data_IF_403724388007
#
_entry.id   IF_403724388007
#
_cell.length_a   1.000
_cell.length_b   1.000
_cell.length_c   1.000
_cell.angle_alpha   90.00
_cell.angle_beta   90.00
_cell.angle_gamma   90.00
#
_symmetry.space_group_name_H-M   'P 1'
#
loop_
_entity.id
_entity.type
_entity.pdbx_description
1 polymer ?
#
# COMPACT_ATOMS: atom_id res chain seq x y z
N UNK A 1 -5.83 8.37 26.68
CA UNK A 1 -5.15 7.18 25.59
C UNK A 1 -3.80 8.10 24.74
N UNK A 2 -2.50 7.49 25.03
CA UNK A 2 -1.49 7.75 24.81
C UNK A 2 -1.22 8.23 23.39
N UNK A 3 -0.45 9.32 23.07
CA UNK A 3 -0.44 10.18 21.42
C UNK A 3 -0.41 9.38 20.63
N UNK A 4 0.64 8.58 20.81
CA UNK A 4 1.02 6.95 19.84
C UNK A 4 -0.38 6.44 19.24
N UNK A 5 -1.36 6.30 20.22
CA UNK A 5 -2.53 5.77 20.13
C UNK A 5 -3.52 6.62 18.99
N UNK A 6 -3.74 7.82 19.64
CA UNK A 6 -4.38 8.79 19.02
C UNK A 6 -3.72 9.46 17.61
N UNK A 7 -2.01 8.60 17.25
CA UNK A 7 -1.55 8.82 16.16
C UNK A 7 -1.88 7.61 14.93
N UNK A 8 -2.20 6.25 15.59
CA UNK A 8 -2.54 5.13 15.01
C UNK A 8 -3.90 5.36 14.31
N UNK A 9 -5.20 5.54 15.42
CA UNK A 9 -6.13 5.59 15.37
C UNK A 9 -6.23 6.56 14.00
N UNK A 10 -5.55 7.95 14.12
CA UNK A 10 -5.79 8.96 12.70
C UNK A 10 -5.31 8.10 11.29
N UNK A 11 -4.15 7.90 11.62
CA UNK A 11 -3.72 6.72 10.44
C UNK A 11 -4.52 5.97 9.32
N UNK A 12 -5.46 4.95 10.99
CA UNK A 12 -6.15 4.36 10.34
C UNK A 12 -7.43 5.17 9.62
N UNK A 13 -8.23 5.96 10.49
CA UNK A 13 -8.91 7.03 9.88
C UNK A 13 -9.07 7.52 8.58
N UNK A 14 -7.95 7.88 8.12
CA UNK A 14 -7.60 8.60 6.79
C UNK A 14 -7.05 7.36 5.86
N UNK A 15 -7.07 6.19 6.20
CA UNK A 15 -6.90 5.11 5.40
C UNK A 15 -8.28 4.66 5.10
N UNK A 16 -9.32 4.36 6.00
CA UNK A 16 -10.34 4.20 6.00
C UNK A 16 -11.44 5.24 5.12
N UNK A 17 -10.79 6.41 5.19
CA UNK A 17 -11.38 7.35 4.90
C UNK A 17 -11.31 7.19 3.33
N UNK A 18 -9.62 7.44 2.64
CA UNK A 18 -9.64 7.13 0.90
C UNK A 18 -10.06 4.97 0.82
N UNK A 19 -10.27 4.49 1.40
CA UNK A 19 -11.21 3.40 0.89
C UNK A 19 -12.52 3.71 0.75
N UNK A 20 -13.20 4.69 1.50
CA UNK A 20 -14.09 5.45 1.14
C UNK A 20 -14.64 5.65 -0.16
N UNK A 21 -13.73 6.48 -0.66
CA UNK A 21 -13.34 7.54 -2.09
C UNK A 21 -13.29 6.35 -3.00
N UNK A 22 -12.72 5.45 -3.03
CA UNK A 22 -12.47 4.67 -3.49
C UNK A 22 -13.14 3.58 -4.00
N UNK A 23 -14.09 3.57 -3.27
CA UNK A 23 -15.37 2.38 -3.30
C UNK A 23 -16.31 3.26 -4.27
N UNK A 24 -16.48 4.72 -3.86
CA UNK A 24 -17.35 5.08 -4.48
C UNK A 24 -16.54 5.94 -6.21
N UNK A 25 -15.31 5.69 -6.61
CA UNK A 25 -14.92 5.57 -7.56
C UNK A 25 -15.61 4.28 -8.58
N UNK A 26 -15.46 3.26 -7.58
CA UNK A 26 -15.18 1.54 -8.50
C UNK A 26 -17.36 1.65 -8.87
N UNK A 27 -17.73 2.19 -8.16
CA UNK A 27 -18.99 2.42 -8.50
C UNK A 27 -19.86 3.20 -9.49
N UNK A 28 -18.94 4.55 -9.53
CA UNK A 28 -18.95 5.29 -10.67
C UNK A 28 -18.35 4.95 -12.05
N UNK A 29 -17.52 3.99 -11.73
CA UNK A 29 -16.67 3.75 -13.20
C UNK A 29 -16.87 2.04 -13.17
N UNK A 30 -17.92 1.90 -12.96
CA UNK A 30 -18.20 0.70 -13.03
C UNK A 30 -18.26 -0.37 -14.87
N UNK A 31 -17.76 -1.20 -15.11
CA UNK A 31 -16.98 -2.14 -15.79
C UNK A 31 -16.52 -1.54 -16.90
N UNK A 32 -15.94 0.09 -16.36
CA UNK A 32 -14.66 0.70 -17.24
C UNK A 32 -12.98 0.42 -16.75
N UNK A 33 -12.13 0.92 -17.15
CA UNK A 33 -10.48 0.53 -16.80
C UNK A 33 -10.78 1.24 -15.41
N UNK A 34 -11.03 2.63 -15.43
CA UNK A 34 -10.65 3.64 -14.21
C UNK A 34 -11.03 2.92 -13.18
N UNK A 35 -12.32 1.84 -13.46
CA UNK A 35 -12.93 1.01 -12.04
C UNK A 35 -12.05 -0.41 -11.49
N UNK A 36 -11.15 -0.50 -12.74
CA UNK A 36 -10.82 -1.88 -12.55
C UNK A 36 -9.24 -1.18 -11.90
N UNK A 37 -8.68 0.18 -11.97
CA UNK A 37 -7.58 0.73 -11.31
C UNK A 37 -7.68 1.22 -9.55
N UNK A 38 -9.23 1.59 -10.18
CA UNK A 38 -10.12 1.85 -8.59
C UNK A 38 -9.86 0.90 -7.88
N UNK A 39 -10.18 -0.01 -8.38
CA UNK A 39 -10.44 -1.75 -7.14
C UNK A 39 -9.22 -2.09 -7.12
N UNK A 40 -8.03 -2.25 -7.68
CA UNK A 40 -6.46 -2.29 -7.41
C UNK A 40 -6.18 -1.55 -6.21
N UNK A 41 -6.31 -0.55 -6.57
CA UNK A 41 -6.03 0.16 -5.17
C UNK A 41 -6.94 0.82 -4.39
N UNK A 42 -7.97 0.39 -4.20
CA UNK A 42 -8.78 0.17 -3.30
C UNK A 42 -8.22 -1.44 -2.24
N UNK A 43 -7.96 -2.60 -3.15
CA UNK A 43 -7.59 -3.28 -2.34
C UNK A 43 -6.02 -3.08 -1.59
N UNK A 44 -4.89 -2.46 -2.56
CA UNK A 44 -4.08 -2.05 -1.84
C UNK A 44 -3.98 -1.61 -0.52
N UNK A 45 -4.82 0.02 -0.85
CA UNK A 45 -5.59 0.65 0.52
C UNK A 45 -6.00 -0.15 1.56
N UNK A 46 -6.86 -1.35 1.63
CA UNK A 46 -7.16 -2.37 2.32
C UNK A 46 -6.33 -3.24 2.67
N UNK A 47 -4.81 -3.36 2.09
CA UNK A 47 -4.27 -4.37 2.66
C UNK A 47 -3.71 -3.57 4.05
N UNK A 48 -3.37 -1.87 3.77
CA UNK A 48 -2.91 -1.20 4.26
C UNK A 48 -3.27 -0.98 5.47
N UNK A 49 -4.67 -0.95 5.40
CA UNK A 49 -5.80 -1.18 6.43
C UNK A 49 -5.64 -2.40 7.16
N UNK A 50 -5.62 -3.46 6.81
CA UNK A 50 -5.34 -4.50 7.61
C UNK A 50 -4.12 -4.59 8.66
N UNK A 51 -2.45 -4.14 7.63
CA UNK A 51 -1.50 -4.10 8.28
C UNK A 51 -1.59 -3.40 9.15
N UNK A 52 -2.03 -2.22 9.46
CA UNK A 52 -1.80 -0.89 10.11
C UNK A 52 -3.09 -1.28 11.40
N UNK A 53 -4.19 -2.02 11.05
CA UNK A 53 -5.28 -2.82 12.26
C UNK A 53 -4.34 -3.95 13.06
N UNK A 54 -3.41 -4.84 11.98
CA UNK A 54 -2.96 -5.66 12.73
C UNK A 54 -1.97 -5.28 13.84
N UNK A 55 -1.14 -4.18 13.60
CA UNK A 55 -0.43 -3.40 14.86
C UNK A 55 -1.12 -2.89 16.13
N UNK A 56 -2.72 -2.32 15.48
CA UNK A 56 -3.62 -1.94 16.88
C UNK A 56 -3.83 -2.69 17.19
N UNK A 57 -4.06 -4.11 16.72
CA UNK A 57 -4.45 -5.94 17.62
C UNK A 57 -3.69 -6.06 18.74
N UNK A 58 -2.73 -5.68 18.48
CA UNK A 58 -1.05 -6.00 18.99
C UNK A 58 -1.16 -4.96 20.43
N UNK A 59 -1.27 -3.70 19.74
CA UNK A 59 -0.86 -2.77 21.25
C UNK A 59 -1.96 -3.06 21.89
N UNK A 60 -3.39 -3.47 21.40
CA UNK A 60 -4.38 -3.46 22.16
C UNK A 60 -4.46 -5.00 23.47
N UNK A 61 -3.28 -5.46 23.20
CA UNK A 61 -3.51 -7.19 23.43
C UNK A 61 -4.39 -8.19 23.14
N UNK A 62 -4.95 -7.76 22.17
CA UNK A 62 -5.79 -9.02 21.35
C UNK A 62 -5.22 -9.98 20.57
N UNK A 63 -3.76 -9.15 20.35
CA UNK A 63 -2.77 -10.99 19.51
C UNK A 63 -1.54 -10.34 20.53
N UNK A 64 -1.47 -11.36 21.00
CA UNK A 64 -0.09 -12.06 21.75
C UNK A 64 0.84 -12.41 20.64
N UNK A 65 1.70 -11.75 20.21
CA UNK A 65 3.28 -12.02 19.46
C UNK A 65 4.08 -11.54 19.69
N UNK A 66 5.27 -12.43 19.30
CA UNK A 66 6.55 -11.83 19.13
C UNK A 66 7.05 -10.31 18.71
N UNK A 67 7.99 -9.62 19.24
CA UNK A 67 8.34 -8.58 17.79
C UNK A 67 9.08 -8.74 17.03
N UNK A 68 9.55 -10.28 17.13
CA UNK A 68 10.37 -10.71 15.48
C UNK A 68 8.81 -11.02 14.85
N UNK A 69 8.24 -12.10 15.25
CA UNK A 69 6.51 -12.57 14.37
C UNK A 69 5.93 -11.70 13.91
N UNK A 70 5.71 -10.48 14.55
CA UNK A 70 5.48 -8.79 14.24
C UNK A 70 5.69 -8.28 13.29
N UNK A 71 7.10 -8.12 13.04
CA UNK A 71 8.08 -7.95 12.35
C UNK A 71 8.26 -8.70 11.16
N UNK A 72 8.44 -9.73 11.12
CA UNK A 72 8.37 -10.65 9.99
C UNK A 72 7.11 -10.51 9.23
N UNK A 73 6.26 -11.02 9.79
CA UNK A 73 4.22 -11.40 9.26
C UNK A 73 4.42 -9.72 8.86
N UNK A 74 4.49 -9.00 9.10
CA UNK A 74 3.97 -7.54 8.44
C UNK A 74 4.60 -7.20 7.10
N UNK A 75 6.05 -7.41 7.15
CA UNK A 75 6.87 -7.00 6.12
C UNK A 75 6.63 -8.46 4.86
N UNK A 76 6.25 -9.38 5.49
CA UNK A 76 5.71 -10.06 3.95
C UNK A 76 4.37 -9.87 3.55
N UNK A 77 3.74 -9.49 4.63
CA UNK A 77 2.02 -8.61 4.06
C UNK A 77 2.31 -8.16 3.02
N UNK A 78 3.12 -6.30 3.65
CA UNK A 78 3.64 -5.60 2.89
C UNK A 78 4.38 -5.84 1.36
N UNK A 79 5.17 -6.74 1.30
CA UNK A 79 5.45 -7.39 0.19
C UNK A 79 4.52 -8.15 -1.00
N UNK A 80 3.17 -8.59 -0.33
CA UNK A 80 2.58 -8.47 -1.22
C UNK A 80 1.62 -7.28 -1.76
N UNK A 81 1.47 -6.24 -1.01
CA UNK A 81 1.20 -4.83 -1.33
C UNK A 81 1.97 -4.64 -2.49
N UNK A 82 3.40 -4.66 -2.30
CA UNK A 82 4.16 -4.22 -2.77
C UNK A 82 4.44 -5.00 -4.68
N UNK A 83 4.23 -5.99 -4.26
CA UNK A 83 3.70 -6.80 -5.85
C UNK A 83 2.27 -6.49 -6.02
N UNK A 84 1.32 -5.96 -5.34
CA UNK A 84 -0.25 -5.80 -6.06
C UNK A 84 0.14 -4.96 -7.01
N UNK A 85 0.86 -3.55 -6.44
CA UNK A 85 1.31 -2.21 -6.74
C UNK A 85 2.07 -2.38 -8.03
N UNK A 86 2.89 -3.41 -7.85
CA UNK A 86 3.82 -3.68 -9.32
C UNK A 86 2.81 -3.82 -10.48
N UNK A 87 1.90 -4.98 -10.06
CA UNK A 87 0.84 -5.20 -11.13
C UNK A 87 0.15 -3.57 -11.79
N UNK A 88 -0.77 -3.21 -10.89
CA UNK A 88 -1.09 -2.08 -10.67
C UNK A 88 -0.85 -1.23 -11.98
N UNK A 89 0.96 -1.14 -11.69
CA UNK A 89 1.95 -0.27 -12.71
C UNK A 89 2.02 -1.05 -14.43
N UNK A 90 1.72 -2.40 -14.36
CA UNK A 90 1.06 -2.80 -15.40
C UNK A 90 0.37 -2.92 -16.32
N UNK A 91 -1.09 -2.39 -15.49
CA UNK A 91 -2.10 -1.99 -16.06
C UNK A 91 -2.06 -0.90 -16.15
N UNK A 92 -1.43 0.10 -15.87
CA UNK A 92 -1.24 2.08 -15.87
C UNK A 92 -0.84 2.21 -17.05
N UNK A 93 0.45 1.13 -17.34
CA UNK A 93 1.28 1.37 -19.02
C UNK A 93 0.23 0.42 -20.17
N UNK A 94 -0.69 -0.23 -19.20
CA UNK A 94 -1.66 -0.10 -20.79
C UNK A 94 -2.54 0.63 -21.76
N UNK A 95 -2.85 1.55 -20.92
CA UNK A 95 -2.95 2.78 -21.18
C UNK A 95 -2.48 3.65 -21.95
N UNK A 96 -1.53 3.97 -21.81
CA UNK A 96 -0.45 4.93 -22.51
C UNK A 96 -0.17 4.16 -23.89
N UNK A 97 0.37 2.87 -23.91
CA UNK A 97 0.92 2.08 -24.72
C UNK A 97 0.69 1.38 -25.20
N UNK A 98 0.12 1.09 -26.29
CA UNK A 98 -0.69 0.04 -26.97
C UNK A 98 0.60 -1.15 -27.45
N UNK A 99 1.30 -1.53 -26.59
CA UNK A 99 1.94 -2.56 -26.78
C UNK A 99 2.44 -3.11 -26.09
N UNK A 100 1.64 -2.69 -24.14
CA UNK A 100 0.83 -4.05 -23.48
C UNK A 100 -0.11 -3.53 -23.58
N UNK A 101 -0.19 -5.29 -23.26
CA UNK A 101 -2.06 -5.88 -23.16
C UNK A 101 -2.78 -5.66 -22.11
N UNK A 102 -3.83 -4.99 -22.30
CA UNK A 102 -4.87 -5.15 -21.98
C UNK A 102 -5.24 -6.15 -20.53
N UNK A 103 -5.21 -5.51 -19.46
CA UNK A 103 -5.46 -6.54 -18.88
C UNK A 103 -7.05 -7.12 -18.39
N UNK A 104 -6.95 -8.57 -18.34
CA UNK A 104 -8.50 -9.16 -18.20
C UNK A 104 -9.00 -8.70 -16.88
N UNK A 105 -10.23 -8.40 -16.39
CA UNK A 105 -10.98 -8.16 -15.58
C UNK A 105 -10.80 -9.26 -14.52
N UNK A 106 -11.51 -10.78 -15.09
CA UNK A 106 -10.78 -11.90 -14.35
C UNK A 106 -9.57 -11.87 -13.14
N UNK A 107 -8.22 -11.65 -14.18
CA UNK A 107 -7.15 -11.88 -13.68
C UNK A 107 -6.81 -10.19 -12.87
N UNK A 108 -7.30 -9.50 -13.09
CA UNK A 108 -7.58 -8.30 -11.71
C UNK A 108 -8.02 -8.93 -10.43
N UNK A 109 -8.71 -9.61 -10.97
CA UNK A 109 -9.97 -10.33 -9.72
C UNK A 109 -9.29 -11.09 -8.83
N UNK A 110 -8.54 -12.04 -9.90
CA UNK A 110 -7.44 -12.93 -9.17
C UNK A 110 -6.35 -12.38 -8.44
N UNK A 111 -5.80 -11.84 -8.85
CA UNK A 111 -5.02 -11.28 -8.10
C UNK A 111 -5.26 -10.01 -6.66
N UNK A 112 -6.48 -9.61 -6.79
CA UNK A 112 -6.67 -9.07 -5.48
C UNK A 112 -7.43 -10.14 -4.41
N UNK A 113 -8.18 -11.17 -5.09
CA UNK A 113 -8.73 -12.20 -4.07
C UNK A 113 -7.26 -12.68 -3.52
N UNK A 114 -6.18 -13.36 -4.40
CA UNK A 114 -5.12 -13.93 -4.11
C UNK A 114 -4.30 -12.96 -2.56
N UNK A 115 -4.09 -12.09 -3.19
CA UNK A 115 -3.48 -11.13 -2.44
C UNK A 115 -4.32 -10.95 -0.78
N UNK A 116 -5.40 -10.71 -1.27
CA UNK A 116 -6.62 -10.43 0.69
C UNK A 116 -6.19 -12.00 1.08
N UNK A 117 -6.54 -13.11 0.68
CA UNK A 117 -6.22 -14.16 1.70
C UNK A 117 -4.91 -14.55 1.86
N UNK A 118 -3.94 -14.25 0.91
CA UNK A 118 -2.31 -14.25 1.69
C UNK A 118 -2.27 -13.66 2.95
N UNK A 119 -2.42 -12.44 2.53
CA UNK A 119 -2.48 -11.35 3.83
C UNK A 119 -3.03 -11.76 5.01
N UNK A 120 -4.51 -12.38 4.82
CA UNK A 120 -5.47 -12.63 6.33
C UNK A 120 -4.53 -14.07 6.77
N UNK A 121 -4.40 -14.83 5.82
CA UNK A 121 -3.30 -15.95 6.43
C UNK A 121 -2.39 -16.00 6.77
N UNK A 122 -1.56 -15.18 6.14
CA UNK A 122 -0.25 -14.79 7.28
C UNK A 122 -0.42 -14.17 8.47
N UNK A 123 -1.09 -13.35 9.05
CA UNK A 123 -1.73 -12.79 10.03
C UNK A 123 -2.30 -13.76 10.98
N UNK A 124 -3.19 -15.04 10.28
CA UNK A 124 -3.82 -15.72 11.47
C UNK A 124 -2.53 -16.48 11.72
N UNK A 125 -1.77 -16.93 10.53
CA UNK A 125 -0.92 -18.45 10.70
C UNK A 125 0.30 -17.69 11.44
N UNK A 126 1.02 -16.45 11.58
CA UNK A 126 1.68 -16.01 12.46
C UNK A 126 1.37 -16.31 14.04
N UNK A 127 0.12 -15.47 14.22
CA UNK A 127 -0.18 -15.97 15.72
C UNK A 127 -0.27 -17.70 16.06
N UNK A 128 -0.72 -18.33 15.24
CA UNK A 128 -0.79 -19.68 15.48
C UNK A 128 0.78 -19.95 15.80
N UNK A 129 1.95 -19.73 14.80
CA UNK A 129 3.16 -20.23 14.49
C UNK A 129 3.90 -19.25 15.14
N UNK A 130 3.64 -18.52 16.32
CA UNK A 130 4.84 -17.32 16.49
C UNK A 130 5.76 -17.91 16.99
N UNK A 131 5.55 -19.15 18.23
CA UNK A 131 6.16 -19.74 18.93
C UNK A 131 7.95 -20.13 17.90
N UNK A 132 7.51 -21.13 16.65
CA UNK A 132 7.96 -21.33 15.85
C UNK A 132 8.94 -20.31 14.86
N UNK A 133 8.31 -19.19 14.58
CA UNK A 133 9.00 -17.93 13.76
C UNK A 133 9.87 -17.73 14.64
N UNK A 134 9.70 -17.18 16.19
CA UNK A 134 10.50 -16.95 17.18
C UNK A 134 11.82 -17.45 17.34
N UNK A 135 11.24 -19.27 17.56
CA UNK A 135 12.74 -19.90 17.77
C UNK A 135 13.78 -19.90 16.40
N UNK A 136 12.91 -19.67 14.88
CA UNK A 136 14.00 -19.36 13.46
C UNK A 136 14.35 -18.48 13.43
N UNK A 137 13.70 -17.39 13.89
CA UNK A 137 14.21 -16.07 12.97
C UNK A 137 14.96 -14.73 14.24
N UNK A 138 14.55 -15.28 15.81
CA UNK A 138 15.14 -14.70 16.36
C UNK A 138 16.96 -14.31 16.35
N UNK A 139 17.07 -13.46 16.54
CA UNK A 139 18.64 -13.49 17.02
C UNK A 139 19.33 -14.17 15.40
N UNK A 140 18.20 -14.63 14.52
CA UNK A 140 19.15 -15.00 13.37
C UNK A 140 20.17 -13.95 12.39
N UNK A 141 20.81 -14.04 11.31
CA UNK A 141 21.19 -13.19 10.74
C UNK A 141 20.10 -12.18 10.06
N UNK A 142 18.57 -12.70 9.23
CA UNK A 142 17.73 -12.17 8.93
C UNK A 142 17.25 -11.00 9.58
N UNK A 143 17.28 -11.73 11.25
CA UNK A 143 16.56 -10.21 12.42
C UNK A 143 17.69 -9.20 12.54
N UNK A 144 19.05 -9.99 12.21
CA UNK A 144 20.50 -8.60 13.14
C UNK A 144 20.78 -7.78 11.94
N UNK A 145 20.48 -7.97 10.90
CA UNK A 145 20.97 -7.64 9.34
C UNK A 145 20.00 -6.03 9.28
N UNK A 146 18.53 -6.42 9.61
CA UNK A 146 17.57 -5.42 8.75
C UNK A 146 17.32 -5.70 7.50
N UNK A 147 17.11 -6.82 7.53
CA UNK A 147 16.93 -7.81 5.74
C UNK A 147 15.24 -7.27 5.33
N UNK A 148 14.56 -7.35 6.29
CA UNK A 148 13.22 -7.09 5.71
C UNK A 148 13.20 -5.71 5.32
N UNK A 149 13.57 -4.63 6.66
CA UNK A 149 13.17 -3.34 5.82
C UNK A 149 14.11 -2.53 4.90
N UNK A 150 15.44 -3.62 4.42
CA UNK A 150 16.65 -3.70 3.57
C UNK A 150 15.42 -3.98 2.23
N UNK A 151 15.04 -4.83 1.73
CA UNK A 151 13.95 -5.66 1.32
C UNK A 151 12.99 -4.96 0.68
N UNK A 152 12.34 -4.18 1.82
CA UNK A 152 11.26 -3.36 2.03
C UNK A 152 11.88 -1.86 1.11
N UNK A 153 12.67 -1.26 1.60
CA UNK A 153 13.24 -0.17 0.71
C UNK A 153 13.83 -0.19 -0.27
N UNK A 154 14.41 -1.60 -1.36
CA UNK A 154 14.76 -1.64 -2.19
C UNK A 154 13.71 -2.18 -3.44
N UNK A 155 12.96 -2.93 -3.06
CA UNK A 155 11.44 -2.53 -3.75
C UNK A 155 10.41 -1.46 -3.91
N UNK A 156 10.23 -0.58 -2.67
CA UNK A 156 9.36 0.55 -2.57
C UNK A 156 10.48 1.64 -3.11
N UNK A 157 11.52 1.69 -3.32
CA UNK A 157 12.53 2.62 -4.05
C UNK A 157 12.35 2.11 -5.59
N UNK A 158 12.53 0.98 -5.84
CA UNK A 158 12.49 0.44 -7.40
C UNK A 158 11.00 0.81 -7.86
N UNK A 159 9.92 0.63 -7.23
CA UNK A 159 8.40 1.16 -7.20
C UNK A 159 8.29 2.16 -7.58
N UNK A 160 8.65 3.23 -7.06
CA UNK A 160 8.92 4.38 -7.04
C UNK A 160 9.80 5.23 -8.17
N UNK A 161 10.36 4.52 -8.37
CA UNK A 161 11.44 5.06 -9.56
C UNK A 161 10.54 4.38 -11.29
N UNK A 162 9.91 3.11 -11.28
CA UNK A 162 8.68 2.95 -12.27
C UNK A 162 7.73 3.50 -12.58
N UNK A 163 7.09 3.71 -11.02
CA UNK A 163 5.96 4.46 -10.93
C UNK A 163 6.50 6.20 -11.71
N UNK A 164 6.88 7.12 -11.64
CA UNK A 164 7.66 8.25 -11.98
C UNK A 164 7.69 7.73 -13.10
N UNK A 165 8.87 6.72 -13.90
CA UNK A 165 8.73 6.50 -15.54
C UNK A 165 7.39 6.40 -15.78
N UNK A 166 6.47 5.35 -15.44
CA UNK A 166 4.91 5.61 -15.87
C UNK A 166 4.51 6.27 -16.23
N UNK A 167 4.16 7.30 -15.09
CA UNK A 167 3.58 8.82 -14.68
C UNK A 167 4.06 9.73 -16.19
N UNK A 168 5.65 9.81 -16.21
CA UNK A 168 5.54 10.44 -17.35
C UNK A 168 5.06 10.04 -18.99
N UNK A 169 4.81 8.91 -18.84
CA UNK A 169 4.31 8.61 -20.23
C UNK A 169 2.51 9.27 -20.65
N UNK A 170 1.98 9.36 -19.19
CA UNK A 170 0.89 10.29 -19.69
C UNK A 170 0.95 11.74 -19.78
N UNK A 171 -0.29 12.43 -20.26
CA UNK A 171 -0.86 13.87 -20.42
C UNK A 171 -0.42 14.74 -19.26
N UNK A 172 -0.23 15.84 -19.15
CA UNK A 172 0.52 16.40 -18.15
C UNK A 172 -0.51 17.07 -16.73
N UNK A 173 -1.37 16.82 -17.06
CA UNK A 173 -3.03 16.92 -16.92
C UNK A 173 -3.16 15.43 -15.82
N UNK A 174 -2.78 14.21 -16.71
CA UNK A 174 -2.95 12.94 -16.15
C UNK A 174 -1.41 12.55 -14.88
N UNK A 175 -0.06 12.78 -15.60
CA UNK A 175 0.62 13.56 -14.22
C UNK A 175 0.35 13.30 -12.84
N UNK A 176 -0.36 14.77 -13.14
CA UNK A 176 -0.32 15.20 -11.32
C UNK A 176 -1.45 14.13 -10.87
N UNK A 177 -2.51 13.39 -11.33
CA UNK A 177 -3.35 12.42 -10.80
C UNK A 177 -2.12 11.87 -10.35
N UNK A 178 -1.06 10.77 -11.73
CA UNK A 178 -0.25 9.75 -10.87
C UNK A 178 0.63 10.35 -9.61
N UNK A 179 1.26 11.19 -10.30
CA UNK A 179 1.96 11.59 -8.78
C UNK A 179 1.76 11.44 -7.81
N UNK A 180 0.60 11.55 -7.79
CA UNK A 180 0.18 11.52 -6.23
C UNK A 180 -0.06 10.21 -5.18
N UNK A 181 -0.01 9.22 -6.13
CA UNK A 181 -0.13 7.75 -6.14
C UNK A 181 1.32 7.29 -6.29
N UNK A 182 2.37 7.97 -6.82
CA UNK A 182 3.76 7.53 -5.78
C UNK A 182 4.23 7.81 -5.04
N UNK A 183 4.04 9.38 -4.54
CA UNK A 183 3.92 9.92 -3.64
C UNK A 183 4.04 8.95 -2.23
N UNK A 184 3.01 8.17 -1.84
CA UNK A 184 2.71 7.35 -0.78
C UNK A 184 4.09 6.30 -0.85
N UNK A 185 4.41 5.79 -1.98
CA UNK A 185 5.11 4.92 -2.39
C UNK A 185 6.85 4.68 -1.64
N UNK A 186 7.36 6.57 -1.95
CA UNK A 186 8.37 6.84 -1.80
C UNK A 186 8.31 6.79 -0.49
N UNK A 187 7.40 7.57 0.47
CA UNK A 187 7.16 7.65 1.56
C UNK A 187 7.02 6.47 2.55
N UNK A 188 6.44 5.63 2.03
CA UNK A 188 7.18 3.95 2.18
C UNK A 188 8.32 3.61 2.56
N UNK A 189 9.11 3.87 1.22
CA UNK A 189 10.36 3.58 1.06
C UNK A 189 11.41 4.29 2.34
N UNK A 190 10.62 5.70 2.55
CA UNK A 190 11.40 6.48 3.54
C UNK A 190 11.61 6.03 4.92
N UNK A 191 10.43 5.43 5.38
CA UNK A 191 9.70 4.98 6.50
C UNK A 191 11.02 3.63 6.79
N UNK A 192 10.83 2.77 5.60
CA UNK A 192 11.74 1.77 6.44
C UNK A 192 13.45 2.37 6.10
N UNK A 193 13.56 3.28 5.26
CA UNK A 193 14.83 3.99 5.54
C UNK A 193 15.18 3.96 7.07
N UNK A 194 14.61 5.03 7.35
CA UNK A 194 14.25 5.26 8.78
C UNK A 194 14.44 4.71 9.48
N UNK A 195 13.38 3.26 9.44
CA UNK A 195 13.95 2.33 10.88
C UNK A 195 14.83 1.30 10.27
N UNK A 196 15.84 1.15 9.52
CA UNK A 196 16.62 0.74 8.86
C UNK A 196 17.98 1.34 9.87
N UNK A 197 18.14 3.09 9.34
CA UNK A 197 18.77 3.83 10.33
C UNK A 197 18.79 3.63 11.85
N UNK A 198 18.00 3.52 12.29
CA UNK A 198 17.66 3.51 13.78
C UNK A 198 17.09 2.29 14.62
N UNK A 199 17.16 1.53 14.01
CA UNK A 199 16.29 0.06 14.60
C UNK A 199 17.66 -1.02 14.75
N UNK A 200 17.71 -1.23 13.21
CA UNK A 200 18.51 -2.26 12.51
C UNK A 200 19.95 -1.89 12.79
N UNK A 201 20.20 -0.86 11.87
CA UNK A 201 21.86 -0.89 11.46
C UNK A 201 22.26 0.29 12.95
N UNK A 202 21.40 0.89 13.53
CA UNK A 202 21.87 2.03 14.88
C UNK A 202 22.69 3.12 14.64
N UNK A 203 22.41 3.59 13.15
CA UNK A 203 23.48 4.31 12.75
C UNK A 203 23.12 5.51 13.16
N UNK A 204 21.98 6.00 13.56
CA UNK A 204 20.92 6.98 14.25
C UNK A 204 21.00 6.37 15.53
N UNK A 205 21.27 7.17 16.73
CA UNK A 205 20.91 6.68 18.12
C UNK A 205 19.63 7.98 18.54
N UNK A 206 18.55 6.96 18.78
CA UNK A 206 17.63 7.85 18.96
C UNK A 206 16.70 6.45 20.18
N UNK A 207 15.60 6.75 20.73
CA UNK A 207 15.21 6.23 22.27
C UNK A 207 14.07 6.02 21.23
N UNK A 208 13.38 4.36 21.48
CA UNK A 208 12.40 3.34 20.78
C UNK A 208 11.33 4.57 20.36
N UNK A 209 10.86 4.75 21.65
CA UNK A 209 9.20 6.15 21.39
C UNK A 209 9.51 7.15 20.72
N UNK A 210 11.10 7.62 20.76
CA UNK A 210 10.93 8.90 19.25
C UNK A 210 10.98 8.22 18.11
N UNK A 211 11.44 6.96 17.71
CA UNK A 211 12.04 6.38 16.47
C UNK A 211 10.44 6.16 15.95
N UNK A 212 9.50 5.52 16.73
CA UNK A 212 8.22 5.56 16.76
C UNK A 212 6.76 6.65 16.34
N UNK A 213 7.90 7.49 17.17
CA UNK A 213 6.91 8.66 16.57
C UNK A 213 7.57 9.28 15.47
N UNK A 214 8.78 9.38 15.04
CA UNK A 214 8.76 10.29 13.61
C UNK A 214 8.18 9.12 12.46
N UNK A 215 8.06 7.56 12.46
CA UNK A 215 7.70 6.90 11.69
C UNK A 215 6.52 7.36 11.78
N UNK A 216 5.74 7.51 12.45
CA UNK A 216 3.93 8.07 12.55
C UNK A 216 3.83 9.08 12.20
N UNK A 217 4.85 10.02 12.02
CA UNK A 217 4.96 10.95 11.53
C UNK A 217 4.92 11.01 9.79
N UNK A 218 5.62 10.16 9.27
CA UNK A 218 5.83 9.98 8.12
C UNK A 218 4.90 9.13 7.33
N UNK A 219 3.98 8.43 8.15
CA UNK A 219 2.73 8.00 7.71
C UNK A 219 1.49 8.92 7.41
N UNK A 220 1.62 10.24 7.97
CA UNK A 220 0.82 11.03 7.22
C UNK A 220 0.60 11.56 6.05
N UNK A 221 1.74 11.74 5.66
CA UNK A 221 2.04 12.40 3.84
C UNK A 221 1.58 10.88 2.82
N UNK A 222 1.81 10.01 3.95
CA UNK A 222 1.19 8.31 2.85
C UNK A 222 -0.02 8.61 3.06
N UNK A 223 -0.80 8.37 4.13
CA UNK A 223 -2.42 8.52 4.24
C UNK A 223 -2.87 9.67 3.37
N UNK A 224 -2.46 10.76 3.27
CA UNK A 224 -2.94 12.24 3.06
C UNK A 224 -3.24 11.91 1.44
N UNK A 225 -1.99 11.36 1.07
CA UNK A 225 -1.39 11.17 -0.67
C UNK A 225 -2.71 9.88 -1.38
N UNK A 226 -2.70 8.89 -0.05
CA UNK A 226 -3.63 8.40 -0.93
C UNK A 226 -5.42 8.82 -0.93
N UNK A 227 -5.40 9.68 -0.09
CA UNK A 227 -6.95 10.32 0.46
C UNK A 227 -7.07 11.46 -0.95
N UNK A 228 -5.80 12.02 -1.29
CA UNK A 228 -5.89 13.24 -2.22
C UNK A 228 -5.73 12.76 -3.31
N UNK A 229 -5.27 11.99 -4.02
CA UNK A 229 -5.27 10.83 -4.72
C UNK A 229 -6.09 10.12 -5.29
N UNK A 230 -7.30 9.76 -4.45
CA UNK A 230 -8.55 8.98 -4.31
C UNK A 230 -9.32 10.07 -5.00
N UNK A 231 -9.44 11.21 -4.29
CA UNK A 231 -10.30 12.47 -4.46
C UNK A 231 -9.91 13.19 -5.91
N UNK A 232 -8.51 13.35 -6.46
CA UNK A 232 -8.56 13.67 -7.57
C UNK A 232 -8.53 13.00 -8.61
N UNK A 233 -8.27 11.79 -8.24
CA UNK A 233 -8.68 10.82 -9.54
C UNK A 233 -10.31 10.61 -9.70
N UNK A 234 -11.27 10.54 -8.82
CA UNK A 234 -12.36 10.67 -8.79
C UNK A 234 -13.05 11.87 -10.04
N UNK A 235 -12.00 13.01 -9.31
CA UNK A 235 -12.41 14.46 -9.93
C UNK A 235 -12.13 14.43 -11.60
N UNK A 236 -11.24 13.81 -11.49
CA UNK A 236 -10.03 13.69 -13.29
C UNK A 236 -11.58 12.79 -14.39
N UNK A 237 -11.30 11.46 -13.44
CA UNK A 237 -12.04 10.47 -13.86
C UNK A 237 -13.57 10.83 -14.50
N UNK A 238 -14.32 11.86 -13.96
CA UNK A 238 -15.20 12.59 -14.21
C UNK A 238 -15.62 13.74 -15.03
N UNK A 239 -14.19 14.14 -15.15
CA UNK A 239 -14.36 15.10 -16.34
C UNK A 239 -14.02 14.35 -17.51
N UNK A 240 -12.74 13.72 -17.44
CA UNK A 240 -12.35 12.38 -18.93
C UNK A 240 -13.66 11.40 -19.49
N UNK A 241 -14.03 11.06 -18.85
CA UNK A 241 -15.96 10.39 -19.38
C UNK A 241 -15.97 11.47 -20.29
N UNK A 242 -16.03 10.62 -22.03
CA UNK A 242 -17.16 11.50 -22.97
C UNK A 242 -18.05 11.04 -22.37
N UNK A 243 -19.31 12.07 -22.52
CA UNK A 243 -20.37 11.78 -22.20
C UNK A 243 -20.64 10.59 -23.14
N UNK A 244 -20.92 9.33 -22.97
CA UNK A 244 -21.11 8.18 -23.97
C UNK A 244 -22.45 8.53 -23.78
N UNK A 245 -23.36 9.51 -24.59
CA UNK A 245 -24.15 10.01 -25.02
C UNK A 245 -24.71 8.59 -26.03
N UNK A 246 -25.88 7.58 -25.10
CA UNK A 246 -25.89 6.40 -25.93
C UNK A 246 -26.98 6.41 -27.26
N UNK A 247 -25.71 6.36 -28.11
CA UNK A 247 -25.94 6.60 -29.31
C UNK A 247 -26.36 5.01 -30.31
N UNK A 248 -27.85 4.83 -29.41
CA UNK A 248 -29.01 3.81 -29.59
C UNK A 248 -29.30 4.66 -31.32
N UNK A 249 -28.42 4.66 -32.30
CA UNK A 249 -28.62 4.80 -33.51
C UNK A 249 -27.62 3.92 -34.23
N UNK A 250 -27.82 2.59 -34.58
CA UNK A 250 -28.70 1.85 -35.82
C UNK A 250 -28.59 1.38 -36.70
N UNK A 251 -28.33 -0.28 -36.70
CA UNK A 251 -28.11 -0.96 -37.50
C UNK A 251 -28.79 -2.44 -36.86
#
# INVERSE_FOLDING_TARGET
MEIEQMVNFSILALLISSLGVLFHCILSFRRSFLGSFSFLFFIVVLLLVAIRGYFLLEALGWVDISEVTLMSSWHVAFYIVLLLLMHLSSVMLSLVDPKYQKESVVTTVMWSLVSLFSVLFIFIFSSYANASITTVLENSFVDRSGAFHLLALALGSILTLYFVYVARLFSFSRVQTFIVFVTPIFFLALIHLWELLTESWKVIAVSGKMGEMIESVFWIPVCLSMLFGAVLFRIAGLKSLPVYVDTKEGV
#
